data_IF_760045948645
#
_entry.id   IF_760045948645
#
_cell.length_a   1.000
_cell.length_b   1.000
_cell.length_c   1.000
_cell.angle_alpha   90.00
_cell.angle_beta   90.00
_cell.angle_gamma   90.00
#
_symmetry.space_group_name_H-M   'P 1'
#
loop_
_entity.id
_entity.type
_entity.pdbx_description
1 polymer ?
#
# COMPACT_ATOMS: atom_id res chain seq x y z
N UNK A 1 -1.40 5.47 16.38
CA UNK A 1 -2.18 3.94 15.68
C UNK A 1 -1.15 3.20 15.15
N UNK A 2 -1.33 2.03 15.33
CA UNK A 2 -0.77 1.05 14.45
C UNK A 2 -0.93 1.05 13.37
N UNK A 3 -0.21 0.70 12.13
CA UNK A 3 -0.62 0.51 10.69
C UNK A 3 -1.33 -0.51 10.62
N UNK A 4 -0.97 -2.03 11.32
CA UNK A 4 -2.09 -2.81 11.36
C UNK A 4 -3.70 -2.63 11.68
N UNK A 5 -3.69 -1.92 13.18
CA UNK A 5 -5.30 -1.39 13.39
C UNK A 5 -5.89 -0.46 12.22
N UNK A 6 -5.10 0.37 11.71
CA UNK A 6 -5.61 1.51 10.81
C UNK A 6 -5.77 0.55 8.76
N UNK A 7 -5.44 -0.27 9.09
CA UNK A 7 -5.74 -0.86 8.03
C UNK A 7 -6.47 -1.71 8.18
N UNK A 8 -6.87 -2.62 9.06
CA UNK A 8 -8.34 -3.60 9.60
C UNK A 8 -9.57 -2.53 9.40
N UNK A 9 -9.47 -1.39 10.45
CA UNK A 9 -10.03 -0.51 10.56
C UNK A 9 -11.04 -0.06 9.11
N UNK A 10 -9.94 0.42 8.44
CA UNK A 10 -10.23 1.26 6.74
C UNK A 10 -10.20 0.41 5.85
N UNK A 11 -9.93 -0.63 5.69
CA UNK A 11 -9.89 -1.79 4.92
C UNK A 11 -10.40 -1.06 3.65
N UNK A 12 -12.09 -1.37 3.40
CA UNK A 12 -12.68 -0.76 2.43
C UNK A 12 -12.40 0.59 1.92
N UNK A 13 -12.16 1.50 2.77
CA UNK A 13 -11.78 2.97 2.26
C UNK A 13 -10.51 2.92 1.44
N UNK A 14 -9.52 2.21 2.23
CA UNK A 14 -8.36 2.44 1.27
C UNK A 14 -8.14 1.57 -0.07
N UNK A 15 -8.71 0.15 -0.13
CA UNK A 15 -9.72 -0.31 -1.93
C UNK A 15 -10.01 0.74 -2.41
N UNK A 16 -11.53 1.44 -1.88
CA UNK A 16 -11.28 2.43 -2.95
C UNK A 16 -11.02 3.40 -3.19
N UNK A 17 -10.29 4.20 -2.57
CA UNK A 17 -9.01 5.20 -2.64
C UNK A 17 -8.00 4.61 -4.05
N UNK A 18 -7.75 3.42 -3.36
CA UNK A 18 -6.67 3.08 -4.32
C UNK A 18 -7.24 2.94 -5.61
N UNK A 19 -8.31 2.26 -5.99
CA UNK A 19 -9.27 1.87 -7.09
C UNK A 19 -9.67 3.27 -8.15
N UNK A 20 -9.81 4.26 -7.23
CA UNK A 20 -9.94 5.32 -8.19
C UNK A 20 -8.84 6.01 -8.94
N UNK A 21 -7.69 5.09 -8.88
CA UNK A 21 -6.38 5.69 -9.54
C UNK A 21 -5.93 4.90 -10.66
N UNK A 22 -6.77 4.36 -11.32
CA UNK A 22 -5.89 3.24 -12.24
C UNK A 22 -5.73 2.23 -11.94
N UNK A 23 -5.25 2.01 -10.92
CA UNK A 23 -4.51 0.89 -10.55
C UNK A 23 -5.47 -0.72 -10.23
N UNK A 24 -5.19 -1.72 -10.68
CA UNK A 24 -5.72 -2.89 -10.59
C UNK A 24 -6.30 -4.19 -9.22
N UNK A 25 -5.47 -3.65 -8.27
CA UNK A 25 -5.13 -3.89 -7.08
C UNK A 25 -4.60 -3.42 -6.51
N UNK A 26 -5.15 -3.59 -4.44
CA UNK A 26 -3.65 -2.91 -4.01
C UNK A 26 -3.78 -4.68 -2.72
N UNK A 27 -2.67 -4.53 -2.29
CA UNK A 27 -1.64 -5.54 -1.74
C UNK A 27 -1.17 -5.03 -0.51
N UNK A 28 -1.01 -6.04 0.44
CA UNK A 28 -0.13 -4.96 1.59
C UNK A 28 1.11 -5.78 1.71
N UNK A 29 2.19 -5.67 2.35
CA UNK A 29 3.28 -6.10 2.42
C UNK A 29 4.10 -5.67 3.57
N UNK A 30 5.33 -5.77 3.97
CA UNK A 30 6.48 -5.48 5.30
C UNK A 30 5.59 -6.00 6.08
N UNK A 31 6.05 -4.61 7.69
CA UNK A 31 5.96 -5.28 8.99
C UNK A 31 4.04 -5.28 9.39
N UNK A 32 3.63 -4.86 8.39
CA UNK A 32 1.85 -4.93 8.41
C UNK A 32 1.28 -6.56 8.58
N UNK A 33 1.83 -6.96 7.12
CA UNK A 33 1.48 -8.36 6.57
C UNK A 33 2.52 -9.31 7.87
N UNK A 34 3.79 -8.93 8.23
CA UNK A 34 4.22 -9.94 8.92
C UNK A 34 3.91 -9.87 10.78
N UNK A 35 2.73 -8.96 11.04
CA UNK A 35 2.41 -8.56 12.27
C UNK A 35 3.56 -7.87 13.18
N UNK A 36 4.09 -7.30 13.14
CA UNK A 36 5.48 -7.17 13.95
C UNK A 36 5.70 -5.50 13.77
N UNK A 37 4.55 -4.95 13.09
CA UNK A 37 4.34 -3.59 13.08
C UNK A 37 4.29 -2.70 14.58
N UNK A 38 4.96 -1.44 14.52
CA UNK A 38 4.33 -0.89 15.76
C UNK A 38 4.07 0.63 15.37
N UNK A 39 4.01 1.71 16.35
CA UNK A 39 3.00 2.58 15.77
C UNK A 39 4.23 3.63 15.03
N UNK A 40 5.26 2.88 15.20
CA UNK A 40 6.09 3.96 13.80
C UNK A 40 6.34 3.12 12.60
N UNK A 41 5.57 1.91 12.79
CA UNK A 41 5.73 1.38 11.36
C UNK A 41 5.02 2.24 10.44
N UNK A 42 5.40 2.28 9.01
CA UNK A 42 4.81 2.57 7.33
C UNK A 42 3.48 1.71 7.20
N UNK A 43 2.79 1.85 6.44
CA UNK A 43 1.82 1.09 6.14
C UNK A 43 2.54 1.22 4.80
N UNK A 44 2.86 -0.15 4.27
CA UNK A 44 3.76 -0.74 2.82
C UNK A 44 2.20 -1.15 1.77
N UNK A 45 2.52 -0.64 0.91
CA UNK A 45 1.28 -0.91 0.29
C UNK A 45 1.56 -0.90 -1.34
N UNK A 46 1.67 -2.71 -2.35
CA UNK A 46 1.43 -2.70 -3.43
C UNK A 46 0.22 -2.57 -4.15
N UNK A 47 -0.02 -1.66 -4.96
CA UNK A 47 -0.42 -1.66 -6.07
C UNK A 47 -0.46 -2.26 -7.48
N UNK A 48 -0.66 -2.79 -8.10
CA UNK A 48 -0.91 -3.28 -9.69
C UNK A 48 -0.78 -2.18 -10.57
N UNK A 49 -0.16 -1.16 -11.27
CA UNK A 49 -0.45 -0.37 -12.15
C UNK A 49 -1.08 -1.50 -13.66
N UNK A 50 -1.98 -0.09 -14.17
CA UNK A 50 -2.56 -0.69 -15.40
C UNK A 50 -1.43 0.21 -16.91
N UNK A 51 -1.71 0.38 -17.93
CA UNK A 51 -1.07 0.78 -18.92
C UNK A 51 -1.56 2.25 -18.62
N UNK A 52 -2.45 2.89 -18.32
CA UNK A 52 -2.95 4.51 -18.24
C UNK A 52 -2.37 5.13 -16.50
N UNK A 53 -1.84 3.80 -15.96
CA UNK A 53 -1.54 4.34 -14.22
C UNK A 53 -0.16 5.34 -14.70
N UNK A 54 -0.26 6.44 -13.83
CA UNK A 54 0.55 7.47 -13.74
C UNK A 54 1.07 7.59 -12.64
N UNK A 55 2.87 8.47 -12.68
CA UNK A 55 3.28 8.63 -11.17
C UNK A 55 2.54 8.87 -10.29
N UNK A 56 1.75 10.65 -10.93
CA UNK A 56 0.89 11.17 -10.33
C UNK A 56 -0.07 10.44 -9.68
N UNK A 57 -0.56 9.15 -10.05
CA UNK A 57 -1.78 8.67 -9.36
C UNK A 57 -1.24 8.04 -8.74
N UNK A 58 0.17 7.29 -8.46
CA UNK A 58 0.66 6.78 -7.37
C UNK A 58 0.61 7.71 -6.27
N UNK A 59 1.37 8.73 -6.45
CA UNK A 59 1.49 9.75 -5.48
C UNK A 59 -0.03 10.33 -4.91
N UNK A 60 -1.26 10.71 -5.51
CA UNK A 60 -2.65 10.91 -5.39
C UNK A 60 -2.74 9.72 -4.40
N UNK A 61 -2.41 8.53 -4.35
CA UNK A 61 -3.31 7.43 -3.81
C UNK A 61 -2.37 7.57 -1.82
N UNK A 62 -1.19 7.56 -2.19
CA UNK A 62 -0.24 7.91 -0.99
C UNK A 62 -1.01 9.15 -0.56
N UNK A 63 -0.84 10.00 -0.85
CA UNK A 63 -0.96 11.50 -0.28
C UNK A 63 -2.75 11.12 0.37
N UNK A 64 -3.82 10.74 -0.95
CA UNK A 64 -5.43 10.66 0.19
C UNK A 64 -5.11 9.23 1.25
N UNK A 65 -4.42 8.50 1.57
CA UNK A 65 -4.15 7.50 1.89
C UNK A 65 -3.24 7.83 3.37
N UNK A 66 -2.52 8.71 3.59
CA UNK A 66 -1.53 9.57 4.98
C UNK A 66 -2.95 10.09 5.22
N UNK A 67 -3.55 11.09 4.79
CA UNK A 67 -4.79 12.45 4.95
C UNK A 67 -5.98 11.60 5.84
N UNK A 68 -6.25 10.29 5.08
CA UNK A 68 -7.11 9.61 6.27
C UNK A 68 -6.98 8.57 7.10
N UNK A 69 -5.58 8.24 7.13
CA UNK A 69 -5.28 7.36 8.41
C UNK A 69 -4.46 7.84 9.23
N UNK A 70 -4.10 9.30 8.77
CA UNK A 70 -3.31 10.10 9.98
C UNK A 70 -1.73 8.98 10.20
N UNK A 71 -1.29 8.21 9.54
CA UNK A 71 0.03 7.43 9.75
C UNK A 71 0.51 7.22 8.17
N UNK A 72 2.15 6.97 8.24
CA UNK A 72 3.04 7.00 7.28
C UNK A 72 2.41 5.56 6.21
N UNK A 73 2.48 5.99 5.14
CA UNK A 73 1.79 5.12 4.31
C UNK A 73 3.00 4.89 2.90
N UNK A 74 3.42 4.14 2.64
CA UNK A 74 4.45 3.71 1.20
C UNK A 74 3.66 3.12 -0.05
N UNK A 75 3.23 3.93 -1.33
CA UNK A 75 2.51 2.88 -1.91
C UNK A 75 3.53 2.78 -3.12
N UNK A 76 3.46 1.55 -3.46
CA UNK A 76 4.88 1.34 -4.27
C UNK A 76 4.23 0.47 -5.29
N UNK A 77 4.68 0.12 -6.93
CA UNK A 77 4.47 -0.57 -7.98
C UNK A 77 5.62 -1.54 -8.02
N UNK A 78 4.90 -2.89 -8.70
CA UNK A 78 6.19 -3.72 -8.81
C UNK A 78 7.38 -3.55 -9.27
N UNK A 79 7.62 -2.46 -10.44
CA UNK A 79 8.53 -1.90 -10.60
C UNK A 79 9.45 -1.69 -9.91
N UNK A 80 8.77 -0.77 -9.18
CA UNK A 80 9.69 0.61 -7.96
C UNK A 80 10.32 -0.58 -6.84
N UNK A 81 9.91 -1.58 -6.61
CA UNK A 81 10.45 -2.55 -5.65
C UNK A 81 11.95 -2.54 -6.05
N UNK A 82 12.90 -2.42 -4.68
CA UNK A 82 14.35 -3.02 -4.83
C UNK A 82 14.45 -4.22 -5.71
N UNK A 83 15.79 -4.69 -6.40
CA UNK A 83 15.80 -6.20 -6.59
C UNK A 83 15.69 -7.34 -5.89
N UNK A 84 16.94 -6.31 -4.76
CA UNK A 84 17.14 -7.43 -3.55
C UNK A 84 15.76 -8.17 -2.82
N UNK A 85 14.60 -7.75 -3.18
CA UNK A 85 13.63 -8.44 -2.38
C UNK A 85 12.22 -8.52 -3.64
N UNK A 86 12.34 -8.10 -4.28
CA UNK A 86 11.18 -7.86 -5.12
C UNK A 86 10.46 -8.66 -5.24
N UNK A 87 11.03 -10.07 -5.23
CA UNK A 87 10.56 -12.08 -5.40
C UNK A 87 9.85 -11.83 -4.04
N UNK A 88 10.40 -11.88 -3.42
CA UNK A 88 9.65 -12.10 -1.94
C UNK A 88 8.45 -11.31 -1.21
N UNK A 89 8.92 -9.93 -1.80
CA UNK A 89 7.60 -9.52 -1.97
C UNK A 89 6.27 -9.47 -2.85
N UNK A 90 6.19 -9.82 -3.73
CA UNK A 90 6.08 -10.18 -4.78
C UNK A 90 4.86 -11.66 -4.59
N UNK A 91 5.82 -12.26 -3.77
CA UNK A 91 5.27 -13.65 -3.49
C UNK A 91 4.57 -14.17 -1.95
N UNK A 92 4.64 -12.75 -0.74
CA UNK A 92 3.94 -12.69 0.37
C UNK A 92 2.80 -12.04 0.55
N UNK A 93 2.87 -10.35 -0.61
CA UNK A 93 2.06 -9.46 -0.78
C UNK A 93 0.35 -9.87 -0.93
N UNK A 94 -0.51 -9.54 0.17
CA UNK A 94 -1.60 -10.16 0.12
C UNK A 94 -2.64 -9.16 0.35
N UNK A 95 -4.12 -9.18 -0.93
CA UNK A 95 -4.95 -8.22 -1.21
C UNK A 95 -5.40 -8.05 0.56
N UNK A 96 -5.90 -6.50 0.20
CA UNK A 96 -6.40 -6.08 1.10
C UNK A 96 -7.80 -6.32 1.36
#
# INVERSE_FOLDING_TARGET
MRPSIALQTHREAIREIALRYRVRNVRVFGSVLHGNDTEDSDLDLLVEPTSETTLLDIGAIQHELKKLLGISVDVLTPGALPDSFKERVLAEATLV
#
